data_IF_247391912977
#
_entry.id   IF_247391912977
#
_cell.length_a   1.000
_cell.length_b   1.000
_cell.length_c   1.000
_cell.angle_alpha   90.00
_cell.angle_beta   90.00
_cell.angle_gamma   90.00
#
_symmetry.space_group_name_H-M   'P 1'
#
loop_
_entity.id
_entity.type
_entity.pdbx_description
1 polymer ?
#
# COMPACT_ATOMS: atom_id res chain seq x y z
N UNK A 1 -13.82 -6.90 -10.56
CA UNK A 1 -12.57 -7.44 -10.61
C UNK A 1 -13.30 -9.02 -9.62
N UNK A 2 -12.95 -10.01 -10.19
CA UNK A 2 -12.52 -11.59 -9.51
C UNK A 2 -11.68 -11.73 -9.34
N UNK A 3 -11.18 -11.23 -7.70
CA UNK A 3 -10.46 -12.08 -6.65
C UNK A 3 -10.15 -13.18 -6.47
N UNK A 4 -9.81 -13.87 -6.94
CA UNK A 4 -9.97 -15.77 -6.95
C UNK A 4 -8.09 -15.89 -6.02
N UNK A 5 -7.97 -16.00 -5.18
CA UNK A 5 -7.03 -16.49 -4.43
C UNK A 5 -6.96 -17.80 -4.24
N UNK A 6 -5.99 -18.92 -4.39
CA UNK A 6 -6.14 -19.70 -3.81
C UNK A 6 -6.03 -20.21 -2.68
N UNK A 7 -6.58 -20.87 -1.93
CA UNK A 7 -6.85 -21.13 -0.26
C UNK A 7 -5.95 -21.99 -0.22
N UNK A 8 -4.75 -21.92 0.86
CA UNK A 8 -4.17 -23.56 1.53
C UNK A 8 -5.46 -24.44 2.23
N UNK A 9 -4.97 -25.69 2.11
CA UNK A 9 -5.59 -26.83 2.60
C UNK A 9 -6.29 -26.48 4.33
N UNK A 10 -5.20 -25.84 4.75
CA UNK A 10 -5.60 -25.72 5.90
C UNK A 10 -5.12 -23.98 6.16
N UNK A 11 -6.48 -23.41 6.77
CA UNK A 11 -6.17 -22.14 6.93
C UNK A 11 -7.11 -21.80 8.63
N UNK A 12 -5.94 -20.60 9.05
CA UNK A 12 -6.08 -20.38 10.38
C UNK A 12 -6.39 -18.62 10.42
N UNK A 13 -7.29 -18.56 10.90
CA UNK A 13 -8.18 -17.18 10.45
C UNK A 13 -8.29 -16.51 12.10
N UNK A 14 -7.66 -15.30 12.26
CA UNK A 14 -7.08 -14.73 13.66
C UNK A 14 -7.50 -13.55 13.51
N UNK A 15 -8.61 -13.04 14.34
CA UNK A 15 -9.04 -11.54 14.43
C UNK A 15 -9.81 -11.39 15.79
N UNK A 16 -9.83 -9.68 15.88
CA UNK A 16 -10.49 -9.42 17.07
C UNK A 16 -11.59 -9.56 17.55
N UNK A 17 -12.92 -9.47 16.34
CA UNK A 17 -14.04 -10.26 15.87
C UNK A 17 -14.28 -11.63 15.46
N UNK A 18 -15.13 -12.20 16.26
CA UNK A 18 -15.28 -13.15 16.28
C UNK A 18 -16.39 -13.64 15.24
N UNK A 19 -17.25 -12.79 14.96
CA UNK A 19 -18.22 -12.70 13.76
C UNK A 19 -17.58 -12.68 12.42
N UNK A 20 -16.26 -11.79 12.28
CA UNK A 20 -15.16 -11.78 10.94
C UNK A 20 -14.81 -13.35 10.78
N UNK A 21 -14.72 -14.05 11.41
CA UNK A 21 -14.31 -15.83 11.20
C UNK A 21 -14.79 -16.50 10.02
N UNK A 22 -14.46 -16.36 9.48
CA UNK A 22 -14.34 -17.48 8.15
C UNK A 22 -15.31 -16.75 6.89
N UNK A 23 -15.37 -15.27 7.42
CA UNK A 23 -15.89 -14.19 6.25
C UNK A 23 -14.99 -14.26 5.02
N UNK A 24 -15.77 -14.94 3.84
CA UNK A 24 -15.16 -14.88 2.50
C UNK A 24 -14.26 -16.08 2.23
N UNK A 25 -13.78 -16.77 3.58
CA UNK A 25 -12.77 -18.14 3.04
C UNK A 25 -13.39 -19.34 3.86
N UNK A 26 -13.40 -20.29 3.45
CA UNK A 26 -13.22 -21.60 4.93
C UNK A 26 -12.33 -21.63 5.35
N UNK A 27 -12.58 -21.74 6.81
CA UNK A 27 -11.58 -21.58 7.77
C UNK A 27 -11.70 -23.22 9.05
N UNK A 28 -10.59 -24.00 9.10
CA UNK A 28 -10.49 -24.96 9.62
C UNK A 28 -10.25 -24.54 10.85
N UNK A 29 -9.87 -23.20 11.23
CA UNK A 29 -9.46 -22.89 12.67
C UNK A 29 -9.83 -21.11 12.95
N UNK A 30 -10.76 -20.46 13.75
CA UNK A 30 -10.39 -19.63 13.87
C UNK A 30 -10.00 -19.34 15.76
N UNK A 31 -9.75 -18.31 15.43
CA UNK A 31 -9.34 -17.23 16.75
C UNK A 31 -9.40 -16.20 17.03
N UNK A 32 -10.18 -15.87 18.28
CA UNK A 32 -10.11 -14.70 18.56
C UNK A 32 -8.99 -14.09 19.41
N UNK A 33 -8.38 -13.79 18.80
CA UNK A 33 -7.27 -12.97 19.43
C UNK A 33 -6.37 -12.12 18.84
N UNK A 34 -5.83 -10.75 19.54
CA UNK A 34 -4.77 -9.52 19.27
C UNK A 34 -3.50 -10.19 18.00
N UNK A 35 -3.28 -10.31 17.09
CA UNK A 35 -2.51 -10.59 15.98
C UNK A 35 -1.10 -10.85 16.59
N UNK A 36 -0.29 -9.57 17.31
CA UNK A 36 0.55 -9.53 17.55
C UNK A 36 0.76 -10.40 19.17
N UNK A 37 -0.51 -10.76 19.92
CA UNK A 37 -0.11 -11.74 20.74
C UNK A 37 -0.18 -13.08 20.50
N UNK A 38 -1.02 -13.16 19.43
CA UNK A 38 -0.96 -14.52 18.76
C UNK A 38 0.44 -15.05 18.01
N UNK A 39 0.93 -14.30 17.91
CA UNK A 39 2.24 -14.67 16.63
C UNK A 39 3.25 -14.65 17.87
N UNK A 40 3.22 -13.59 19.15
CA UNK A 40 4.12 -13.93 20.07
C UNK A 40 3.98 -15.34 20.37
N UNK A 41 3.08 -15.45 21.10
CA UNK A 41 2.65 -17.13 21.60
C UNK A 41 3.10 -18.19 20.75
N UNK A 42 2.68 -17.87 19.38
CA UNK A 42 2.92 -18.89 18.47
C UNK A 42 4.54 -19.02 18.63
N UNK A 43 5.23 -17.91 17.80
CA UNK A 43 6.70 -18.27 18.01
C UNK A 43 7.20 -19.27 19.30
N UNK A 44 7.19 -18.13 20.83
CA UNK A 44 7.32 -19.12 21.97
C UNK A 44 6.98 -20.66 21.52
N UNK A 45 5.98 -20.84 21.24
CA UNK A 45 5.32 -22.33 20.86
C UNK A 45 6.42 -23.15 19.74
N UNK A 46 6.88 -22.40 19.09
CA UNK A 46 7.47 -23.28 18.19
C UNK A 46 9.31 -23.12 18.51
N UNK A 47 9.54 -21.81 18.71
CA UNK A 47 10.89 -21.91 19.45
C UNK A 47 11.47 -23.40 20.36
N UNK A 48 10.16 -23.82 21.08
CA UNK A 48 10.37 -25.12 21.97
C UNK A 48 10.52 -26.44 21.26
N UNK A 49 10.10 -26.60 19.57
CA UNK A 49 9.76 -27.81 18.92
C UNK A 49 10.79 -27.80 17.72
N UNK A 50 12.19 -28.18 17.68
CA UNK A 50 13.04 -28.30 16.86
C UNK A 50 12.53 -29.40 16.20
N UNK A 51 11.71 -30.41 16.52
CA UNK A 51 11.26 -31.43 15.58
C UNK A 51 10.53 -31.45 14.48
N UNK A 52 10.18 -29.77 13.97
CA UNK A 52 8.99 -29.47 12.82
C UNK A 52 9.41 -28.96 12.06
N UNK A 53 10.96 -28.60 11.73
CA UNK A 53 11.59 -27.85 10.60
C UNK A 53 12.73 -28.96 9.69
N UNK A 54 11.49 -29.53 8.64
CA UNK A 54 11.70 -29.72 7.51
C UNK A 54 13.12 -29.34 7.14
N UNK A 55 14.32 -29.96 6.86
CA UNK A 55 15.68 -29.12 6.46
C UNK A 55 15.67 -28.73 5.13
N UNK A 56 14.48 -29.24 4.18
CA UNK A 56 14.34 -29.12 2.96
C UNK A 56 13.57 -27.83 2.61
N UNK A 57 13.31 -26.83 3.81
CA UNK A 57 12.68 -25.77 3.24
C UNK A 57 13.10 -24.55 3.64
N UNK A 58 13.18 -23.53 2.61
CA UNK A 58 14.07 -22.56 2.49
C UNK A 58 13.35 -21.35 4.10
N UNK A 59 14.46 -21.09 4.68
CA UNK A 59 13.93 -19.78 5.58
C UNK A 59 12.93 -19.08 5.36
N UNK A 60 12.45 -18.30 6.61
CA UNK A 60 11.13 -17.21 5.99
C UNK A 60 11.57 -16.29 5.38
N UNK A 61 12.93 -15.92 5.72
CA UNK A 61 13.86 -14.74 5.43
C UNK A 61 14.70 -14.56 3.47
N UNK A 62 14.77 -16.40 3.61
CA UNK A 62 14.86 -17.19 1.73
C UNK A 62 13.94 -16.48 1.03
N UNK A 63 12.67 -16.92 1.70
CA UNK A 63 11.10 -16.72 0.88
C UNK A 63 10.79 -15.50 0.58
N UNK A 64 11.04 -14.40 1.65
CA UNK A 64 10.62 -13.45 1.35
C UNK A 64 11.16 -12.71 0.74
N UNK A 65 12.64 -13.14 0.90
CA UNK A 65 14.00 -11.90 -0.34
C UNK A 65 13.77 -12.61 -1.54
N UNK A 66 12.92 -14.22 -2.15
CA UNK A 66 12.81 -14.49 -3.75
C UNK A 66 11.21 -13.47 -3.88
N UNK A 67 10.33 -13.53 -2.91
CA UNK A 67 9.43 -12.57 -3.51
C UNK A 67 9.47 -11.39 -3.57
N UNK A 68 10.26 -10.64 -2.83
CA UNK A 68 11.00 -9.57 -3.27
C UNK A 68 11.59 -8.83 -4.24
N UNK A 69 12.73 -10.07 -4.72
CA UNK A 69 13.62 -10.23 -5.59
C UNK A 69 12.71 -10.30 -7.31
N UNK A 70 11.28 -11.45 -7.40
CA UNK A 70 10.68 -11.48 -8.18
C UNK A 70 9.87 -10.29 -8.59
N UNK A 71 9.52 -9.90 -7.72
CA UNK A 71 8.34 -8.24 -7.81
C UNK A 71 9.48 -7.34 -8.14
N UNK A 72 10.70 -7.04 -7.78
CA UNK A 72 11.50 -6.23 -8.41
C UNK A 72 11.84 -6.40 -9.63
N UNK A 73 11.86 -8.08 -10.39
CA UNK A 73 12.24 -8.23 -11.59
C UNK A 73 10.91 -7.89 -12.36
N UNK A 74 9.81 -7.91 -11.87
CA UNK A 74 8.67 -7.76 -12.64
C UNK A 74 8.34 -6.37 -13.08
N UNK A 75 8.49 -5.43 -11.82
CA UNK A 75 8.54 -4.20 -11.98
C UNK A 75 9.73 -3.74 -12.74
N UNK A 76 10.45 -4.03 -12.86
CA UNK A 76 11.77 -3.69 -13.83
C UNK A 76 11.80 -4.17 -15.82
N UNK A 77 11.08 -5.13 -15.47
CA UNK A 77 10.73 -6.00 -17.45
C UNK A 77 9.38 -4.67 -17.24
N UNK A 78 8.62 -4.09 -16.50
CA UNK A 78 7.72 -3.12 -17.02
C UNK A 78 7.79 -1.84 -17.30
N UNK A 79 9.24 -1.34 -16.36
CA UNK A 79 9.80 0.10 -16.77
C UNK A 79 10.37 -0.18 -18.14
N UNK A 80 11.24 -1.26 -18.42
CA UNK A 80 11.68 -2.08 -19.22
C UNK A 80 11.63 -1.75 -21.34
N UNK A 81 9.93 -1.41 -20.91
CA UNK A 81 9.13 -1.70 -22.22
C UNK A 81 8.40 0.02 -22.54
N UNK A 82 9.39 0.72 -21.66
CA UNK A 82 8.92 2.57 -22.08
C UNK A 82 9.30 2.66 -23.50
N UNK A 83 8.33 3.11 -24.07
CA UNK A 83 8.70 4.30 -25.58
C UNK A 83 8.74 5.72 -24.59
N UNK A 84 9.97 6.15 -24.70
CA UNK A 84 10.73 7.76 -24.21
C UNK A 84 9.49 8.91 -25.12
N UNK A 85 8.73 8.25 -26.17
CA UNK A 85 7.74 9.33 -26.91
C UNK A 85 6.44 9.47 -25.92
N UNK A 86 6.16 7.98 -25.65
CA UNK A 86 4.66 8.07 -24.55
C UNK A 86 4.91 9.22 -23.32
N UNK A 87 3.67 9.28 -23.29
CA UNK A 87 3.33 9.66 -21.27
C UNK A 87 3.97 8.87 -20.59
N UNK A 88 4.20 9.67 -19.43
CA UNK A 88 4.66 8.83 -18.47
C UNK A 88 3.33 8.20 -17.49
N UNK A 89 3.98 6.67 -17.38
CA UNK A 89 3.46 5.65 -16.86
C UNK A 89 3.06 6.13 -15.07
N UNK A 90 1.91 5.59 -14.81
CA UNK A 90 2.05 5.69 -13.40
C UNK A 90 2.84 5.50 -12.37
N UNK A 91 3.50 4.02 -12.74
CA UNK A 91 4.88 3.52 -12.29
C UNK A 91 5.94 4.31 -12.30
N UNK A 92 6.32 5.00 -13.23
CA UNK A 92 7.73 5.80 -13.77
C UNK A 92 7.21 6.68 -12.61
N UNK A 93 6.38 7.35 -12.61
CA UNK A 93 6.15 8.78 -11.34
C UNK A 93 6.20 7.83 -10.24
N UNK A 94 6.06 6.99 -9.45
CA UNK A 94 5.83 6.82 -8.41
C UNK A 94 7.48 5.90 -7.75
N UNK A 95 8.13 5.07 -9.10
CA UNK A 95 9.40 5.13 -9.01
C UNK A 95 10.36 6.42 -8.78
N UNK A 96 10.23 7.26 -9.53
CA UNK A 96 10.65 8.52 -9.16
C UNK A 96 10.55 9.48 -7.60
N UNK A 97 8.91 9.13 -7.11
CA UNK A 97 8.71 9.96 -5.93
C UNK A 97 9.55 9.31 -5.28
N UNK A 98 9.78 8.21 -5.09
CA UNK A 98 10.40 6.72 -4.00
C UNK A 98 11.66 7.29 -4.11
N UNK A 99 12.23 7.21 -4.88
CA UNK A 99 13.70 7.70 -4.72
C UNK A 99 13.84 8.68 -4.43
N UNK A 100 13.36 10.17 -5.10
CA UNK A 100 13.76 11.28 -4.56
C UNK A 100 13.78 11.82 -2.94
N UNK A 101 12.28 11.10 -2.44
CA UNK A 101 11.71 11.36 -0.95
C UNK A 101 12.63 10.66 0.23
N UNK A 102 13.19 10.76 1.36
CA UNK A 102 13.76 10.23 2.67
C UNK A 102 12.97 8.94 3.00
N UNK A 103 13.56 8.03 3.91
CA UNK A 103 12.43 7.01 4.12
C UNK A 103 11.14 7.26 5.06
N UNK A 104 11.42 8.30 5.77
CA UNK A 104 10.18 8.71 6.58
C UNK A 104 9.40 9.45 5.89
N UNK A 105 9.17 9.97 4.50
CA UNK A 105 8.81 10.83 4.05
C UNK A 105 7.31 9.89 4.33
N UNK A 106 6.13 10.89 4.27
CA UNK A 106 4.82 10.80 4.33
C UNK A 106 4.42 10.81 2.93
N UNK A 107 3.81 10.02 2.51
CA UNK A 107 2.84 9.87 0.77
C UNK A 107 1.92 9.33 1.30
N UNK A 108 0.73 10.39 1.00
CA UNK A 108 -1.00 9.97 1.07
C UNK A 108 -0.87 9.76 -0.94
N UNK A 109 -1.86 9.11 -0.66
CA UNK A 109 -2.33 8.56 -2.25
C UNK A 109 -3.57 8.62 -1.98
N UNK A 110 -4.45 9.11 -3.27
CA UNK A 110 -5.61 9.10 -3.18
C UNK A 110 -6.12 8.07 -3.76
N UNK A 111 -7.87 7.91 -4.01
CA UNK A 111 -8.48 6.98 -5.06
C UNK A 111 -7.90 7.44 -6.18
N UNK A 112 -8.03 6.31 -7.44
CA UNK A 112 -7.81 6.19 -8.95
C UNK A 112 -6.97 5.02 -9.53
N UNK A 113 -6.57 5.30 -10.70
CA UNK A 113 -6.38 4.13 -10.96
C UNK A 113 -4.83 4.11 -10.73
N UNK A 114 -3.69 5.19 -10.57
CA UNK A 114 -2.66 4.86 -10.15
C UNK A 114 -2.52 4.32 -9.04
N UNK A 115 -3.66 4.61 -7.96
CA UNK A 115 -3.80 3.85 -6.79
C UNK A 115 -3.52 2.41 -6.59
N UNK A 116 -3.82 1.71 -7.25
CA UNK A 116 -3.48 0.33 -7.91
C UNK A 116 -2.18 0.19 -7.53
N UNK A 117 -1.16 0.84 -8.97
CA UNK A 117 -0.12 0.72 -8.68
C UNK A 117 0.69 0.85 -7.52
N UNK A 118 0.39 2.23 -6.52
CA UNK A 118 1.14 2.38 -5.14
C UNK A 118 0.46 1.29 -4.42
N UNK A 119 -0.37 0.67 -4.35
CA UNK A 119 -0.85 -0.26 -3.66
C UNK A 119 0.20 -1.93 -3.47
N UNK A 120 0.65 -1.99 -5.03
CA UNK A 120 1.61 -3.27 -5.80
C UNK A 120 3.36 -2.59 -5.79
N UNK A 121 3.50 -1.72 -5.54
CA UNK A 121 4.52 -1.30 -6.25
C UNK A 121 5.44 -0.23 -5.80
N UNK A 122 4.60 0.65 -4.62
CA UNK A 122 5.25 1.65 -3.56
C UNK A 122 5.94 1.01 -2.32
N UNK A 123 6.77 0.89 -1.80
CA UNK A 123 7.21 0.50 -0.81
C UNK A 123 7.00 1.45 0.06
N UNK A 124 6.78 1.10 1.75
CA UNK A 124 6.19 1.62 2.70
C UNK A 124 7.36 1.63 3.64
N UNK A 125 7.88 2.16 3.84
CA UNK A 125 9.85 1.90 4.43
C UNK A 125 9.46 2.00 6.12
N UNK A 126 8.54 2.48 6.94
CA UNK A 126 7.88 2.09 7.97
C UNK A 126 6.88 2.87 8.44
N UNK A 127 6.82 2.48 9.85
CA UNK A 127 4.59 3.05 10.14
C UNK A 127 4.45 4.17 9.71
N UNK A 128 3.30 4.56 9.70
CA UNK A 128 2.76 5.88 9.11
C UNK A 128 3.50 6.76 7.65
N UNK A 129 4.79 6.32 7.02
CA UNK A 129 5.19 6.29 5.58
C UNK A 129 4.18 6.17 4.41
N UNK A 130 2.94 5.73 4.37
CA UNK A 130 2.25 5.90 3.58
C UNK A 130 0.24 5.49 3.67
N UNK A 131 -0.12 6.50 3.40
CA UNK A 131 -1.67 6.88 3.41
C UNK A 131 -2.91 6.55 2.60
N UNK A 132 -3.67 5.81 2.61
CA UNK A 132 -4.59 5.76 1.27
C UNK A 132 -5.96 6.02 1.97
N UNK A 133 -7.38 5.82 1.21
CA UNK A 133 -8.75 5.65 1.66
C UNK A 133 -8.95 4.60 2.23
N UNK A 134 -8.13 3.37 2.40
CA UNK A 134 -8.43 1.96 2.37
C UNK A 134 -9.31 1.41 1.52
N UNK A 135 -10.10 0.73 2.07
CA UNK A 135 -11.11 -0.39 1.30
C UNK A 135 -12.13 0.74 0.95
N UNK A 136 -12.74 1.56 1.66
CA UNK A 136 -13.56 2.57 1.26
C UNK A 136 -13.23 2.95 -0.27
N UNK A 137 -12.25 3.49 -0.20
CA UNK A 137 -11.58 4.19 -1.63
C UNK A 137 -11.82 5.10 -2.27
N UNK A 138 -12.58 6.32 -1.17
CA UNK A 138 -13.09 7.87 -1.27
C UNK A 138 -12.41 8.39 -2.29
N UNK A 139 -12.25 9.15 -3.58
CA UNK A 139 -11.67 10.21 -4.48
C UNK A 139 -11.78 11.20 -3.52
N UNK A 140 -10.75 12.37 -3.70
CA UNK A 140 -10.84 13.17 -2.82
C UNK A 140 -10.19 13.64 -1.24
N UNK A 141 -9.35 12.48 -1.25
CA UNK A 141 -8.71 12.24 0.07
C UNK A 141 -7.23 12.50 0.32
N UNK A 142 -6.77 12.42 -0.87
CA UNK A 142 -5.48 12.47 -0.79
C UNK A 142 -4.46 13.94 -0.38
N UNK A 143 -5.28 15.13 -0.64
CA UNK A 143 -4.38 16.05 -0.07
C UNK A 143 -5.06 16.44 0.74
N UNK A 144 -6.56 16.59 1.32
CA UNK A 144 -6.66 16.42 2.82
C UNK A 144 -5.90 15.74 3.78
N UNK A 145 -5.83 14.35 3.25
CA UNK A 145 -4.97 13.26 4.61
C UNK A 145 -3.59 13.95 4.35
N UNK A 146 -2.86 15.03 3.27
CA UNK A 146 -1.70 15.13 3.28
C UNK A 146 -1.27 16.11 4.09
N UNK A 147 -2.53 17.11 4.32
CA UNK A 147 -2.56 18.41 5.56
C UNK A 147 -2.72 17.84 6.80
N UNK A 148 -3.47 16.91 6.95
CA UNK A 148 -3.57 16.02 8.14
C UNK A 148 -2.15 15.45 8.47
N UNK A 149 -1.56 14.52 7.60
CA UNK A 149 -0.44 13.94 7.79
C UNK A 149 0.76 15.30 8.57
N UNK A 150 0.74 16.40 7.27
CA UNK A 150 1.75 17.11 7.68
C UNK A 150 2.01 18.08 9.25
N UNK A 151 0.69 18.26 9.74
CA UNK A 151 0.31 18.62 10.64
C UNK A 151 0.58 17.76 11.77
N UNK A 152 0.87 16.42 11.69
CA UNK A 152 0.70 15.38 12.66
C UNK A 152 2.70 15.37 12.56
N UNK A 153 3.03 15.80 11.39
CA UNK A 153 4.44 15.25 11.58
C UNK A 153 5.33 16.24 10.93
N UNK A 154 5.35 17.60 11.37
CA UNK A 154 5.24 18.71 10.81
C UNK A 154 6.96 19.06 10.18
N UNK A 155 7.87 18.01 10.91
CA UNK A 155 9.73 18.00 10.63
C UNK A 155 9.46 17.25 9.11
N UNK A 156 8.46 16.28 8.87
CA UNK A 156 8.63 15.45 7.45
C UNK A 156 8.32 15.77 6.37
N UNK A 157 8.85 15.58 5.50
CA UNK A 157 8.27 15.67 4.06
C UNK A 157 7.22 14.73 4.04
N UNK A 158 5.88 15.57 3.14
CA UNK A 158 5.07 14.84 2.71
C UNK A 158 4.59 15.09 1.57
N UNK A 159 3.79 14.32 0.67
CA UNK A 159 3.58 14.19 -0.68
C UNK A 159 2.37 13.55 -1.03
N UNK A 160 1.49 14.40 -1.79
CA UNK A 160 -0.11 14.23 -1.97
C UNK A 160 -0.10 13.78 -3.06
N UNK A 161 -0.42 11.69 -3.20
CA UNK A 161 -0.46 11.81 -4.88
C UNK A 161 -1.66 11.63 -4.80
N UNK A 162 -2.00 12.38 -6.42
CA UNK A 162 -3.66 12.71 -6.57
C UNK A 162 -4.37 12.54 -8.42
N UNK A 163 -4.51 11.74 -8.72
CA UNK A 163 -5.67 11.78 -9.68
C UNK A 163 -6.23 12.97 -10.07
N UNK A 164 -6.35 13.62 -11.51
CA UNK A 164 -7.08 14.89 -11.73
C UNK A 164 -7.95 15.29 -10.72
N UNK A 165 -9.24 13.87 -11.50
CA UNK A 165 -10.26 13.91 -10.86
C UNK A 165 -10.60 13.78 -9.45
N UNK A 166 -9.42 13.13 -8.97
CA UNK A 166 -9.35 13.18 -7.38
C UNK A 166 -9.18 14.62 -6.59
N UNK A 167 -7.94 15.28 -7.29
CA UNK A 167 -7.83 16.45 -6.57
C UNK A 167 -8.90 17.43 -7.03
N UNK A 168 -9.65 17.64 -7.99
CA UNK A 168 -10.67 18.55 -8.27
C UNK A 168 -11.78 18.74 -7.30
N UNK A 169 -12.28 17.10 -6.91
CA UNK A 169 -12.93 16.92 -5.38
C UNK A 169 -12.56 17.78 -4.29
N UNK A 170 -11.80 18.13 -3.95
CA UNK A 170 -10.74 19.23 -2.98
C UNK A 170 -10.02 19.89 -3.15
N UNK A 171 -9.75 20.83 -4.59
CA UNK A 171 -9.10 21.45 -5.26
C UNK A 171 -9.12 22.65 -4.35
N UNK A 172 -10.12 23.01 -3.00
CA UNK A 172 -9.80 23.97 -2.15
C UNK A 172 -9.49 23.92 -0.90
N UNK A 173 -8.75 23.01 -1.02
CA UNK A 173 -7.66 22.68 0.05
C UNK A 173 -6.30 23.20 -0.37
N UNK A 174 -6.10 23.82 -1.24
CA UNK A 174 -4.93 24.69 -1.96
C UNK A 174 -4.82 25.59 -1.17
N UNK A 175 -5.97 26.02 -0.75
CA UNK A 175 -5.79 27.47 -0.41
C UNK A 175 -6.07 27.10 1.41
N UNK A 176 -6.49 26.54 2.00
CA UNK A 176 -5.85 25.53 3.08
C UNK A 176 -4.16 25.44 3.07
N UNK A 177 -3.62 24.91 2.69
CA UNK A 177 -2.32 25.13 2.55
C UNK A 177 -1.48 26.25 2.40
N UNK A 178 -1.89 27.19 1.87
CA UNK A 178 -1.94 28.60 1.47
C UNK A 178 -1.56 29.53 2.45
N UNK A 179 -3.17 29.33 2.90
CA UNK A 179 -3.49 30.35 4.01
C UNK A 179 -2.96 29.71 5.70
N UNK A 180 -2.63 28.48 6.09
CA UNK A 180 -2.25 27.62 6.92
C UNK A 180 -0.75 28.21 6.85
N UNK A 181 0.17 28.29 5.68
CA UNK A 181 1.61 27.74 5.64
C UNK A 181 1.75 26.55 5.94
N UNK A 182 1.10 25.58 5.37
CA UNK A 182 1.09 24.44 5.34
C UNK A 182 1.84 23.31 4.43
N UNK A 183 3.18 23.22 4.13
CA UNK A 183 4.55 22.75 3.62
C UNK A 183 3.98 21.01 2.87
N UNK A 184 3.25 21.08 1.68
CA UNK A 184 2.82 19.58 1.45
C UNK A 184 2.91 20.13 -0.46
N UNK A 185 4.15 18.74 -0.73
CA UNK A 185 4.41 18.93 -2.09
C UNK A 185 3.30 17.97 -2.82
N UNK A 186 2.07 18.92 -3.66
CA UNK A 186 0.91 17.72 -4.92
C UNK A 186 1.88 17.19 -6.00
N UNK A 187 1.56 16.53 -6.16
CA UNK A 187 1.77 15.29 -7.42
C UNK A 187 0.61 14.89 -8.14
N UNK A 188 -0.10 15.85 -8.79
CA UNK A 188 -1.16 15.42 -10.03
C UNK A 188 -0.87 14.85 -11.25
N UNK A 189 -1.48 13.46 -10.81
CA UNK A 189 -1.71 12.64 -12.37
C UNK A 189 -3.12 12.62 -13.00
N UNK A 190 -2.41 13.69 -14.24
CA UNK A 190 -3.67 13.46 -15.21
C UNK A 190 -3.25 12.95 -16.49
N UNK A 191 -4.59 12.33 -16.67
CA UNK A 191 -4.93 11.42 -17.95
C UNK A 191 -6.16 12.04 -18.61
N UNK A 192 -6.67 13.16 -18.27
CA UNK A 192 -8.38 13.75 -18.74
C UNK A 192 -9.49 12.85 -18.47
N UNK A 193 -9.10 11.76 -17.71
CA UNK A 193 -10.12 10.09 -17.64
C UNK A 193 -10.35 9.74 -16.01
N UNK A 194 -11.29 9.44 -15.76
CA UNK A 194 -11.47 8.19 -14.89
C UNK A 194 -10.99 7.00 -15.38
N UNK A 195 -10.22 7.10 -15.66
CA UNK A 195 -9.62 5.46 -16.10
C UNK A 195 -10.03 4.69 -15.15
N UNK A 196 -10.27 3.87 -13.84
CA UNK A 196 -10.93 3.01 -13.41
C UNK A 196 -12.30 2.77 -13.82
N UNK A 197 -12.99 3.86 -14.24
CA UNK A 197 -14.47 3.51 -14.64
C UNK A 197 -14.37 3.21 -16.37
N UNK A 198 -13.57 4.09 -17.30
CA UNK A 198 -13.73 4.00 -18.82
C UNK A 198 -12.61 2.97 -18.88
N UNK A 199 -12.10 2.13 -18.18
CA UNK A 199 -11.18 0.90 -18.60
C UNK A 199 -12.17 -0.69 -18.25
N UNK A 200 -13.47 -0.35 -17.49
CA UNK A 200 -14.04 -1.43 -17.38
C UNK A 200 -14.94 -1.52 -18.23
#
# INVERSE_FOLDING_TARGET
AKWSVSMPETLVHVTLDGDDIGFGYETNLGVVADADRFLTALDERLAGDDATREESVPSGEARAAAVRDADRARFAAIAAGRNEDAPLRSIEVLETVREVLPPEAVVTADAGGFRLWTLVSFPASGPTTYVNPGSWATMGTGLPSAIGAKLATPDRDVVALAGDGGLMMCIHELHTLAAEAIDVTVVALNNDDYAIISEE
#
